data_IF_173176580637
#
_entry.id   IF_173176580637
#
_cell.length_a   1.000
_cell.length_b   1.000
_cell.length_c   1.000
_cell.angle_alpha   90.00
_cell.angle_beta   90.00
_cell.angle_gamma   90.00
#
_symmetry.space_group_name_H-M   'P 1'
#
loop_
_entity.id
_entity.type
_entity.pdbx_description
1 polymer ?
#
# COMPACT_ATOMS: atom_id res chain seq x y z
N UNK A 1 -1.37 -1.08 10.79
CA UNK A 1 -2.25 -2.44 11.98
C UNK A 1 -3.47 -2.26 11.57
N UNK A 2 -4.60 -3.10 11.97
CA UNK A 2 -6.00 -3.06 11.72
C UNK A 2 -5.91 -3.63 13.37
N UNK A 3 -6.88 -2.54 14.42
CA UNK A 3 -7.73 -2.97 15.90
C UNK A 3 -8.75 -2.51 15.87
N UNK A 4 -9.45 -3.24 16.93
CA UNK A 4 -10.24 -2.71 17.50
C UNK A 4 -10.58 -1.31 17.98
N UNK A 5 -11.83 -0.56 17.02
CA UNK A 5 -12.09 1.30 17.96
C UNK A 5 -12.78 0.86 18.90
N UNK A 6 -12.42 2.40 19.73
CA UNK A 6 -13.47 3.04 20.81
C UNK A 6 -14.29 4.12 20.28
N UNK A 7 -14.64 4.69 21.19
CA UNK A 7 -15.91 5.73 20.73
C UNK A 7 -15.15 7.21 20.08
N UNK A 8 -13.97 7.11 20.67
CA UNK A 8 -13.14 8.41 19.73
C UNK A 8 -13.08 8.33 18.64
N UNK A 9 -13.04 7.60 17.96
CA UNK A 9 -12.70 7.45 16.48
C UNK A 9 -14.25 7.05 15.40
N UNK A 10 -14.40 8.26 15.22
CA UNK A 10 -15.85 8.21 14.21
C UNK A 10 -15.99 7.42 13.74
N UNK A 11 -17.14 6.49 13.06
CA UNK A 11 -18.01 5.89 12.40
C UNK A 11 -17.35 6.52 10.90
N UNK A 12 -17.27 7.62 10.45
CA UNK A 12 -16.94 8.13 9.11
C UNK A 12 -15.42 7.99 8.73
N UNK A 13 -14.79 7.83 9.77
CA UNK A 13 -13.11 7.50 9.70
C UNK A 13 -12.78 6.26 9.24
N UNK A 14 -13.78 5.20 10.20
CA UNK A 14 -13.67 3.40 10.10
C UNK A 14 -14.26 3.21 8.62
N UNK A 15 -15.31 3.55 8.14
CA UNK A 15 -16.27 3.63 6.82
C UNK A 15 -16.81 2.23 7.23
N UNK A 16 -17.64 2.83 8.85
CA UNK A 16 -18.70 2.30 8.85
C UNK A 16 -18.26 1.02 10.10
N UNK A 17 -16.57 0.71 10.13
CA UNK A 17 -15.89 -0.36 10.59
C UNK A 17 -15.94 -0.45 12.06
N UNK A 18 -16.82 -1.07 12.84
CA UNK A 18 -15.44 -1.71 14.63
C UNK A 18 -14.40 -1.79 14.88
N UNK A 19 -13.28 -1.66 13.47
CA UNK A 19 -12.22 -1.51 13.64
C UNK A 19 -11.43 -0.54 13.03
N UNK A 20 -10.42 0.14 13.25
CA UNK A 20 -9.84 1.40 12.53
C UNK A 20 -7.84 0.65 12.10
N UNK A 21 -7.60 1.08 11.07
CA UNK A 21 -6.26 0.39 10.44
C UNK A 21 -5.45 2.16 10.64
N UNK A 22 -4.98 1.62 11.86
CA UNK A 22 -3.36 2.68 12.35
C UNK A 22 -1.79 2.69 11.57
N UNK A 23 -1.18 3.68 11.36
CA UNK A 23 -0.20 3.67 10.77
C UNK A 23 0.27 4.68 11.40
N UNK A 24 2.03 4.22 11.81
CA UNK A 24 3.12 4.99 12.19
C UNK A 24 3.94 5.41 11.18
N UNK A 25 3.80 6.33 10.80
CA UNK A 25 4.63 6.91 9.27
C UNK A 25 6.28 7.21 9.95
N UNK A 26 7.31 6.39 9.24
CA UNK A 26 8.37 6.83 9.26
C UNK A 26 9.38 8.23 9.42
N UNK A 27 8.97 8.86 8.24
CA UNK A 27 9.20 10.23 8.10
C UNK A 27 9.41 11.44 9.09
N UNK A 28 10.02 11.93 9.42
CA UNK A 28 10.46 12.87 10.73
C UNK A 28 9.20 13.90 10.52
N UNK A 29 9.17 14.83 9.02
CA UNK A 29 8.03 15.82 8.95
C UNK A 29 6.76 15.13 9.93
N UNK A 30 5.85 13.89 9.00
CA UNK A 30 5.12 13.68 9.25
C UNK A 30 4.76 12.97 10.56
N UNK A 31 5.48 12.62 11.32
CA UNK A 31 5.74 12.63 12.96
C UNK A 31 6.08 13.75 13.49
N UNK A 32 6.56 14.88 13.09
CA UNK A 32 6.37 15.55 13.96
C UNK A 32 5.16 16.67 13.94
N UNK A 33 4.30 16.40 12.30
CA UNK A 33 2.78 17.09 12.69
C UNK A 33 2.10 16.06 13.44
N UNK A 34 1.99 14.83 13.69
CA UNK A 34 1.17 14.46 14.12
C UNK A 34 1.74 14.82 15.93
N UNK A 35 2.86 14.80 16.10
CA UNK A 35 3.14 15.08 17.30
C UNK A 35 2.69 16.70 17.96
N UNK A 36 2.41 17.51 16.80
CA UNK A 36 1.86 18.80 17.14
C UNK A 36 -0.42 18.28 16.72
N UNK A 37 -0.71 17.41 16.26
CA UNK A 37 -1.81 17.95 15.83
C UNK A 37 -2.73 16.56 16.56
N UNK A 38 -2.26 15.72 16.97
CA UNK A 38 -2.49 14.32 17.29
C UNK A 38 -2.71 13.39 16.28
N UNK A 39 -3.60 12.44 15.66
CA UNK A 39 -4.14 11.38 15.06
C UNK A 39 -4.73 12.06 14.03
N UNK A 40 -3.80 11.79 12.86
CA UNK A 40 -4.85 12.51 11.44
C UNK A 40 -5.41 11.40 10.58
N UNK A 41 -6.94 11.87 10.15
CA UNK A 41 -7.07 10.57 9.24
C UNK A 41 -6.83 10.75 7.86
N UNK A 42 -6.34 10.15 6.95
CA UNK A 42 -5.96 10.68 5.94
C UNK A 42 -5.79 9.55 4.63
N UNK A 43 -5.91 9.76 3.63
CA UNK A 43 -6.34 8.87 2.70
C UNK A 43 -4.88 8.81 1.58
N UNK A 44 -4.79 8.38 0.52
CA UNK A 44 -3.87 8.46 -0.28
C UNK A 44 -3.76 9.74 -1.62
N UNK A 45 -2.94 10.45 -1.61
CA UNK A 45 -2.75 11.56 -1.87
C UNK A 45 -3.13 11.51 -3.74
N UNK A 46 -4.30 10.79 -4.25
CA UNK A 46 -3.78 10.63 -5.49
C UNK A 46 -5.53 10.25 -5.83
N UNK A 47 -5.30 10.83 -7.45
CA UNK A 47 -7.45 10.46 -7.80
C UNK A 47 -7.62 8.78 -7.86
N UNK A 48 -8.90 8.85 -7.25
CA UNK A 48 -9.80 7.29 -7.00
C UNK A 48 -9.20 6.37 -8.43
N UNK A 49 -8.46 4.78 -8.09
CA UNK A 49 -8.37 4.63 -9.21
C UNK A 49 -6.78 4.71 -10.24
N UNK A 50 -6.34 5.26 -9.37
CA UNK A 50 -4.66 5.83 -10.29
C UNK A 50 -3.80 5.22 -9.06
N UNK A 51 -2.38 5.23 -9.64
CA UNK A 51 -1.71 4.69 -8.64
C UNK A 51 -0.90 5.84 -7.46
N UNK A 52 -0.33 5.49 -5.97
CA UNK A 52 -0.32 6.28 -5.10
C UNK A 52 0.63 6.68 -5.69
N UNK A 53 0.79 8.05 -5.58
CA UNK A 53 2.32 9.16 -5.57
C UNK A 53 3.24 8.60 -4.66
N UNK A 54 4.69 8.78 -5.71
CA UNK A 54 5.58 8.48 -4.99
C UNK A 54 6.55 9.83 -4.62
N UNK A 55 6.58 11.20 -5.37
CA UNK A 55 6.87 12.43 -5.56
C UNK A 55 5.74 13.61 -5.31
N UNK A 56 6.55 14.46 -5.02
CA UNK A 56 5.25 15.73 -5.04
C UNK A 56 5.10 16.28 -6.41
N UNK A 57 5.63 15.83 -7.18
CA UNK A 57 4.80 16.10 -8.92
C UNK A 57 4.03 15.15 -9.09
N UNK A 58 4.00 13.95 -8.22
CA UNK A 58 2.90 13.06 -8.95
C UNK A 58 1.70 13.54 -7.74
N UNK A 59 1.98 13.98 -6.81
CA UNK A 59 0.46 14.58 -5.93
C UNK A 59 0.12 15.87 -7.04
N UNK A 60 1.21 17.26 -7.42
CA UNK A 60 0.84 17.94 -7.39
C UNK A 60 -0.07 18.10 -8.99
N UNK A 61 0.35 17.31 -10.08
CA UNK A 61 -0.51 16.52 -11.43
C UNK A 61 -1.98 16.13 -11.19
N UNK A 62 -1.90 15.51 -9.84
CA UNK A 62 -3.53 14.89 -9.74
C UNK A 62 -4.20 15.92 -8.76
N UNK A 63 -3.31 16.69 -7.88
CA UNK A 63 -4.31 17.35 -6.89
C UNK A 63 -4.15 18.49 -7.15
N UNK A 64 -3.61 19.38 -8.01
CA UNK A 64 -3.61 20.52 -8.64
C UNK A 64 -5.04 21.75 -8.37
N UNK A 65 -4.70 23.08 -7.60
CA UNK A 65 -6.15 23.57 -7.95
C UNK A 65 -6.98 22.66 -6.79
N UNK A 66 -7.11 21.63 -5.93
CA UNK A 66 -7.60 20.56 -5.54
C UNK A 66 -7.60 20.79 -3.99
N UNK A 67 -6.18 21.41 -3.67
CA UNK A 67 -6.11 21.15 -2.10
C UNK A 67 -5.20 22.51 -2.26
N UNK A 68 -5.32 22.85 -0.68
CA UNK A 68 -4.16 24.27 -0.83
C UNK A 68 -3.01 23.91 -0.52
N UNK A 69 -2.49 22.94 -0.05
CA UNK A 69 -1.21 23.13 0.13
C UNK A 69 -0.33 21.74 0.04
N UNK A 70 0.86 21.41 -0.39
CA UNK A 70 1.61 20.09 -0.53
C UNK A 70 2.54 20.23 0.04
N UNK A 71 3.29 19.41 1.28
CA UNK A 71 4.80 19.20 1.70
C UNK A 71 5.26 18.31 0.82
N UNK A 72 6.31 18.79 0.46
CA UNK A 72 7.53 17.98 0.04
C UNK A 72 8.69 17.23 0.64
N UNK A 73 8.29 15.89 1.14
CA UNK A 73 9.03 15.35 1.85
C UNK A 73 10.11 14.35 1.55
N UNK A 74 10.26 14.75 -0.02
CA UNK A 74 11.02 14.23 -1.09
C UNK A 74 10.83 12.64 -1.46
N UNK A 75 11.45 12.08 -2.20
CA UNK A 75 10.95 10.41 -2.85
C UNK A 75 10.32 9.58 -2.10
N UNK A 76 9.44 8.67 -2.38
CA UNK A 76 8.89 7.71 -1.12
C UNK A 76 10.16 6.84 -1.46
N UNK A 77 10.45 6.08 -0.23
CA UNK A 77 11.38 4.85 -0.56
C UNK A 77 11.03 3.45 -1.20
N UNK A 78 9.72 3.37 -0.91
CA UNK A 78 9.00 2.27 -1.32
C UNK A 78 8.30 2.93 -2.20
N UNK A 79 7.79 2.18 -3.30
CA UNK A 79 6.83 2.48 -4.39
C UNK A 79 5.32 1.84 -4.08
N UNK A 80 5.53 1.04 -3.42
CA UNK A 80 4.70 -0.17 -3.05
C UNK A 80 3.75 0.29 -1.79
N UNK A 81 2.48 -0.08 -1.41
CA UNK A 81 2.01 0.13 -0.42
C UNK A 81 2.23 0.08 1.12
N UNK A 82 2.23 0.63 2.37
CA UNK A 82 2.40 -0.35 2.99
C UNK A 82 1.60 -1.35 3.14
N UNK A 83 2.57 -2.44 4.12
CA UNK A 83 1.92 -4.05 4.61
C UNK A 83 0.67 -3.71 5.46
N UNK A 84 -0.21 -4.13 5.38
CA UNK A 84 -1.01 -4.57 6.39
C UNK A 84 -1.78 -5.50 7.02
N UNK A 85 -1.26 -5.48 8.74
CA UNK A 85 -1.73 -6.46 9.74
C UNK A 85 -2.76 -6.44 10.72
N UNK A 86 -3.20 -7.27 10.92
CA UNK A 86 -3.93 -7.63 12.16
C UNK A 86 -3.66 -8.76 13.18
N UNK A 87 -4.12 -8.57 14.57
CA UNK A 87 -4.38 -9.60 15.45
C UNK A 87 -5.29 -10.50 15.70
N UNK A 88 -5.22 -11.72 15.51
CA UNK A 88 -6.41 -12.70 15.73
C UNK A 88 -6.65 -13.06 17.31
N UNK A 89 -7.80 -13.45 17.81
CA UNK A 89 -7.64 -13.89 19.12
C UNK A 89 -6.25 -14.84 20.42
N UNK A 90 -6.05 -15.32 18.96
CA UNK A 90 -4.72 -16.03 19.31
C UNK A 90 -3.50 -15.75 19.17
N UNK A 91 -3.45 -14.36 19.37
CA UNK A 91 -2.07 -13.34 18.55
C UNK A 91 -1.29 -13.97 17.93
N UNK A 92 -2.05 -14.41 16.81
CA UNK A 92 -0.99 -15.03 15.13
C UNK A 92 -1.37 -13.42 15.11
N UNK A 93 0.12 -13.05 14.24
CA UNK A 93 -0.44 -12.16 13.17
C UNK A 93 -0.89 -12.12 11.98
N UNK A 94 -1.49 -11.45 11.00
CA UNK A 94 -2.01 -11.94 10.04
C UNK A 94 -2.11 -10.85 9.25
N UNK A 95 -0.72 -11.23 8.23
CA UNK A 95 -0.69 -10.40 6.66
C UNK A 95 -2.33 -10.15 6.03
N UNK A 96 -2.91 -9.22 5.75
CA UNK A 96 -3.99 -8.81 5.00
C UNK A 96 -3.27 -8.12 3.68
N UNK A 97 -2.66 -7.48 3.44
CA UNK A 97 -2.12 -7.26 2.01
C UNK A 97 -0.56 -6.90 2.55
N UNK A 98 0.24 -7.41 1.54
CA UNK A 98 1.79 -7.53 1.46
C UNK A 98 2.37 -6.03 0.72
N UNK A 99 3.19 -5.62 0.99
CA UNK A 99 4.09 -4.43 1.35
C UNK A 99 5.61 -4.88 1.43
N UNK A 100 5.75 -3.28 1.78
CA UNK A 100 7.71 -3.35 2.33
C UNK A 100 7.96 -3.63 2.68
N UNK A 101 7.12 -4.30 4.26
CA UNK A 101 7.27 -5.03 5.39
C UNK A 101 6.91 -6.42 5.37
N UNK A 102 8.34 -7.24 5.23
CA UNK A 102 7.73 -8.60 4.68
C UNK A 102 7.09 -10.02 5.83
N UNK A 103 6.89 -10.61 5.76
CA UNK A 103 6.23 -12.01 6.61
C UNK A 103 7.82 -12.36 7.28
N UNK A 104 8.90 -12.50 6.65
CA UNK A 104 10.14 -12.65 7.38
C UNK A 104 10.77 -11.61 8.71
N UNK A 105 10.12 -10.46 8.11
CA UNK A 105 10.38 -9.17 9.22
C UNK A 105 9.68 -9.63 10.27
N UNK A 106 8.31 -9.65 9.97
CA UNK A 106 7.64 -9.90 11.30
C UNK A 106 7.78 -10.81 11.75
N UNK A 107 8.28 -11.94 11.40
CA UNK A 107 8.78 -13.29 12.54
C UNK A 107 9.73 -12.76 13.33
N UNK A 108 10.57 -11.84 12.98
CA UNK A 108 11.44 -11.17 14.17
C UNK A 108 10.80 -10.73 15.31
N UNK A 109 9.50 -10.34 14.87
CA UNK A 109 9.37 -9.85 16.29
C UNK A 109 7.42 -10.04 16.86
N UNK A 110 6.96 -11.34 15.87
CA UNK A 110 5.97 -12.23 16.42
C UNK A 110 6.32 -13.66 15.98
N UNK A 111 5.64 -14.54 16.94
CA UNK A 111 5.82 -15.89 16.94
C UNK A 111 5.34 -16.49 15.99
N UNK A 112 4.20 -16.02 15.82
CA UNK A 112 3.21 -16.68 14.56
C UNK A 112 2.47 -15.81 13.57
N UNK A 113 3.20 -15.56 12.13
CA UNK A 113 2.57 -15.07 11.40
C UNK A 113 2.25 -15.97 10.28
N UNK A 114 0.82 -15.40 10.03
CA UNK A 114 0.71 -16.21 8.78
C UNK A 114 0.24 -15.16 7.67
N UNK A 115 -0.10 -15.16 6.49
CA UNK A 115 -1.00 -14.74 5.12
C UNK A 115 -1.94 -15.09 5.04
N UNK A 116 -2.98 -14.11 5.01
CA UNK A 116 -4.25 -14.29 4.75
C UNK A 116 -4.69 -15.05 3.41
N UNK A 117 -5.50 -15.63 3.53
CA UNK A 117 -6.11 -16.75 1.76
C UNK A 117 -6.40 -15.71 1.16
N UNK A 118 -7.35 -15.16 1.28
CA UNK A 118 -7.81 -13.63 0.62
C UNK A 118 -6.81 -12.78 -0.19
N UNK A 119 -5.09 -13.24 0.25
CA UNK A 119 -4.31 -12.69 -0.47
C UNK A 119 -3.91 -13.44 -1.50
N UNK A 120 -4.05 -15.04 -1.51
CA UNK A 120 -3.73 -15.98 -2.84
C UNK A 120 -5.14 -16.33 -3.51
N UNK A 121 -5.98 -16.11 -3.05
CA UNK A 121 -7.02 -16.57 -3.92
C UNK A 121 -7.83 -15.07 -4.28
N UNK A 122 -8.73 -15.68 -5.23
CA UNK A 122 -9.59 -14.48 -5.21
C UNK A 122 -10.79 -14.28 -3.95
N UNK A 123 -11.28 -13.27 -3.83
CA UNK A 123 -12.32 -12.95 -3.23
C UNK A 123 -13.58 -13.35 -3.73
N UNK A 124 -14.20 -14.26 -3.24
CA UNK A 124 -15.52 -14.87 -3.56
C UNK A 124 -16.64 -13.64 -3.51
N UNK A 125 -17.54 -13.73 -4.14
CA UNK A 125 -18.62 -12.68 -4.19
C UNK A 125 -19.40 -13.07 -2.99
N UNK A 126 -19.59 -11.75 -1.97
CA UNK A 126 -19.93 -11.49 -1.18
C UNK A 126 -19.47 -11.39 0.31
N UNK A 127 -17.93 -11.73 -0.07
CA UNK A 127 -16.96 -11.50 0.97
C UNK A 127 -17.11 -10.00 1.46
N UNK A 128 -16.24 -9.79 2.32
CA UNK A 128 -16.29 -8.19 3.28
C UNK A 128 -14.87 -8.01 2.72
N UNK A 129 -14.20 -7.23 2.42
CA UNK A 129 -12.56 -7.19 2.22
C UNK A 129 -12.71 -6.21 3.63
N UNK A 130 -11.72 -6.75 4.37
CA UNK A 130 -10.90 -6.47 5.46
C UNK A 130 -9.95 -5.46 5.60
N UNK A 131 -9.29 -5.04 4.49
CA UNK A 131 -8.69 -3.91 3.81
C UNK A 131 -8.79 -3.06 2.87
N UNK A 132 -8.23 -1.94 2.59
CA UNK A 132 -8.29 -1.21 1.27
C UNK A 132 -7.64 -2.36 0.22
N UNK A 133 -7.85 -1.93 -1.20
CA UNK A 133 -7.59 -2.77 -2.24
C UNK A 133 -7.73 -4.45 -2.46
N UNK A 134 -7.93 -4.79 -1.78
CA UNK A 134 -8.75 -6.09 -1.69
C UNK A 134 -9.61 -6.36 -2.20
N UNK A 135 -11.14 -5.54 -2.68
CA UNK A 135 -12.62 -5.81 -3.23
C UNK A 135 -12.16 -5.30 -4.74
N UNK A 136 -11.40 -4.29 -5.03
CA UNK A 136 -10.92 -3.95 -6.87
C UNK A 136 -10.31 -4.02 -7.03
N UNK A 137 -9.77 -4.45 -8.23
CA UNK A 137 -8.67 -3.84 -9.44
C UNK A 137 -8.06 -2.81 -9.10
N UNK A 138 -7.05 -2.57 -8.07
CA UNK A 138 -6.27 -1.35 -8.50
C UNK A 138 -5.12 -1.44 -8.70
N UNK A 139 -5.03 -0.31 -9.78
CA UNK A 139 -3.63 -0.02 -10.07
C UNK A 139 -3.56 -0.56 -11.58
N UNK A 140 -4.65 -0.86 -12.09
CA UNK A 140 -4.16 -1.70 -13.29
C UNK A 140 -3.20 -1.13 -14.49
N UNK A 141 -2.17 -1.06 -15.07
CA UNK A 141 -1.76 -0.38 -16.19
C UNK A 141 -2.46 -0.52 -17.60
N UNK A 142 -2.01 0.79 -18.43
CA UNK A 142 -2.81 0.63 -19.69
C UNK A 142 -1.82 -0.24 -20.42
N UNK A 143 -0.50 -0.38 -19.85
CA UNK A 143 0.15 -1.77 -20.59
C UNK A 143 -0.27 -3.00 -20.14
N UNK A 144 0.46 -3.89 -21.20
CA UNK A 144 0.44 -5.06 -20.94
C UNK A 144 1.86 -5.73 -19.91
N UNK A 145 1.79 -6.17 -18.38
CA UNK A 145 2.86 -6.42 -17.79
C UNK A 145 3.08 -8.21 -18.46
N UNK A 146 4.37 -8.46 -18.65
CA UNK A 146 4.52 -9.79 -18.46
C UNK A 146 5.68 -9.57 -17.33
N UNK A 147 5.45 -10.70 -16.74
CA UNK A 147 6.42 -11.54 -15.78
C UNK A 147 7.24 -12.24 -16.44
N UNK A 148 8.76 -11.77 -16.22
CA UNK A 148 9.89 -12.83 -17.04
C UNK A 148 10.71 -13.15 -15.55
N UNK A 149 10.81 -14.39 -15.41
CA UNK A 149 11.64 -15.17 -14.40
C UNK A 149 12.84 -16.29 -15.15
N UNK A 150 13.43 -15.71 -14.64
CA UNK A 150 15.28 -16.22 -14.83
C UNK A 150 16.34 -15.46 -14.02
N UNK A 151 18.07 -16.12 -15.00
CA UNK A 151 18.77 -15.41 -14.97
C UNK A 151 19.11 -14.11 -15.09
N UNK A 152 19.17 -13.09 -14.61
CA UNK A 152 18.61 -11.10 -14.94
C UNK A 152 19.55 -10.93 -16.26
N UNK A 153 20.89 -12.00 -16.48
CA UNK A 153 21.50 -11.75 -17.77
C UNK A 153 20.79 -12.15 -18.79
N UNK A 154 20.47 -13.38 -19.22
CA UNK A 154 19.30 -14.20 -20.01
C UNK A 154 18.41 -13.42 -20.35
N UNK A 155 18.07 -13.08 -19.06
CA UNK A 155 16.27 -12.54 -19.09
C UNK A 155 16.49 -10.52 -20.01
N UNK A 156 17.52 -9.73 -19.40
CA UNK A 156 18.24 -9.00 -20.21
C UNK A 156 18.78 -8.75 -21.31
N UNK A 157 19.35 -9.99 -22.43
CA UNK A 157 19.83 -10.58 -23.50
C UNK A 157 18.50 -10.49 -24.21
N UNK A 158 17.75 -11.81 -24.07
CA UNK A 158 16.61 -12.01 -24.44
C UNK A 158 15.46 -11.30 -25.08
N UNK A 159 14.90 -9.91 -23.61
CA UNK A 159 13.46 -9.26 -23.55
C UNK A 159 13.71 -7.99 -24.15
N UNK A 160 15.31 -7.58 -23.36
CA UNK A 160 15.10 -6.00 -23.25
C UNK A 160 15.90 -5.25 -23.82
N UNK A 161 17.25 -6.18 -24.19
CA UNK A 161 18.29 -6.23 -25.51
C UNK A 161 17.36 -6.19 -27.21
N UNK A 162 16.56 -7.72 -26.90
CA UNK A 162 16.07 -7.51 -28.33
C UNK A 162 14.84 -6.64 -28.59
N UNK A 163 14.41 -6.22 -27.71
CA UNK A 163 13.15 -5.12 -28.24
C UNK A 163 14.03 -3.52 -28.67
N UNK A 164 15.33 -3.08 -28.05
CA UNK A 164 15.98 -2.38 -28.70
C UNK A 164 16.77 -2.05 -29.70
N UNK A 165 16.70 -3.49 -30.76
CA UNK A 165 16.94 -3.31 -31.82
C UNK A 165 16.21 -3.54 -32.54
N UNK A 166 14.79 -3.43 -32.66
CA UNK A 166 13.70 -3.41 -33.54
C UNK A 166 13.26 -1.38 -33.71
N UNK A 167 13.99 -0.60 -32.60
CA UNK A 167 13.62 0.97 -32.61
C UNK A 167 14.58 1.59 -33.69
N UNK A 168 15.68 0.81 -34.77
CA UNK A 168 16.52 1.47 -35.41
C UNK A 168 16.52 0.78 -37.02
N UNK A 169 15.27 0.44 -37.48
CA UNK A 169 14.69 0.23 -38.85
C UNK A 169 14.02 1.26 -39.55
#
# INVERSE_FOLDING_TARGET
MIVAKNNMVPYETSGGLDTVAIRMPAHPVMRSLIALTGPIAAPSANISGYPSPTTAEHVLKDMNGKIPAIIDGGSCSFGVESTVISFDDNNTLRILRPGSITKNMLETVAPNVIVDKAIINDISEGQRALSPGMKYKHYSPKANIVIVEGDIETVSYTHLRAHETTLHL
#
